data_IF_613805547004
#
_entry.id   IF_613805547004
#
_cell.length_a   1.000
_cell.length_b   1.000
_cell.length_c   1.000
_cell.angle_alpha   90.00
_cell.angle_beta   90.00
_cell.angle_gamma   90.00
#
_symmetry.space_group_name_H-M   'P 1'
#
loop_
_entity.id
_entity.type
_entity.pdbx_description
1 polymer ?
#
# COMPACT_ATOMS: atom_id res chain seq x y z
N UNK A 1 -1.94 -0.26 15.32
CA UNK A 1 -2.81 0.37 16.95
C UNK A 1 -2.28 0.42 18.20
N UNK A 2 -1.05 -0.78 18.97
CA UNK A 2 -0.57 -0.88 19.83
C UNK A 2 1.11 0.14 19.64
N UNK A 3 1.63 0.63 18.36
CA UNK A 3 2.22 1.43 18.05
C UNK A 3 2.25 3.06 18.37
N UNK A 4 1.05 3.83 18.32
CA UNK A 4 0.66 3.92 18.79
C UNK A 4 0.79 4.72 20.51
N UNK A 5 0.72 4.07 20.99
CA UNK A 5 0.65 3.78 22.68
C UNK A 5 1.91 3.87 23.15
N UNK A 6 2.97 3.61 22.42
CA UNK A 6 4.39 3.22 22.09
C UNK A 6 4.65 4.54 21.93
N UNK A 7 4.63 5.22 21.10
CA UNK A 7 5.51 6.70 21.07
C UNK A 7 4.74 7.52 22.01
N UNK A 8 3.07 7.53 22.21
CA UNK A 8 2.61 8.65 23.46
C UNK A 8 3.64 7.99 24.85
N UNK A 9 3.98 6.88 25.15
CA UNK A 9 4.82 6.42 26.07
C UNK A 9 6.21 7.14 26.36
N UNK A 10 7.11 6.68 25.04
CA UNK A 10 7.74 7.20 24.73
C UNK A 10 8.27 8.35 24.86
N UNK A 11 7.48 9.76 24.42
CA UNK A 11 7.32 11.09 24.65
C UNK A 11 7.04 11.20 26.31
N UNK A 12 6.41 10.50 27.14
CA UNK A 12 5.74 10.76 28.64
C UNK A 12 7.10 10.22 29.61
N UNK A 13 7.78 9.20 29.15
CA UNK A 13 8.58 8.85 29.78
C UNK A 13 10.46 9.89 29.69
N UNK A 14 10.32 10.16 28.55
CA UNK A 14 11.52 11.29 28.09
C UNK A 14 11.58 12.50 29.32
N UNK A 15 10.42 12.52 29.84
CA UNK A 15 10.03 13.40 30.84
C UNK A 15 10.76 14.68 30.71
N UNK A 16 9.86 15.56 28.92
CA UNK A 16 10.83 17.08 28.70
C UNK A 16 9.23 17.01 27.91
N UNK A 17 9.09 18.43 28.25
CA UNK A 17 7.61 19.11 27.63
C UNK A 17 7.40 18.90 26.44
N UNK A 18 8.76 19.07 25.57
CA UNK A 18 8.48 19.21 23.71
C UNK A 18 8.72 17.78 23.09
N UNK A 19 9.47 16.66 24.04
CA UNK A 19 9.36 15.35 23.51
C UNK A 19 7.81 14.86 24.03
N UNK A 20 7.21 15.30 24.79
CA UNK A 20 5.57 15.37 25.02
C UNK A 20 4.87 15.52 24.05
N UNK A 21 4.79 16.57 23.60
CA UNK A 21 4.25 17.70 22.86
C UNK A 21 4.59 16.90 21.50
N UNK A 22 5.92 16.58 21.32
CA UNK A 22 6.09 15.83 20.03
C UNK A 22 5.62 14.10 19.94
N UNK A 23 5.74 13.70 21.11
CA UNK A 23 4.70 12.04 21.10
C UNK A 23 3.46 11.98 21.00
N UNK A 24 2.62 13.05 21.48
CA UNK A 24 1.07 13.32 21.04
C UNK A 24 0.93 13.94 20.09
N UNK A 25 1.64 14.43 19.04
CA UNK A 25 1.46 15.17 17.62
C UNK A 25 1.74 13.60 16.70
N UNK A 26 2.88 12.88 16.96
CA UNK A 26 3.00 11.32 16.15
C UNK A 26 1.98 10.49 16.68
N UNK A 27 1.56 10.49 17.59
CA UNK A 27 0.26 9.97 17.91
C UNK A 27 -1.09 10.16 17.52
N UNK A 28 -1.31 11.14 16.94
CA UNK A 28 -2.52 11.84 16.78
C UNK A 28 -2.49 11.43 14.78
N UNK A 29 -1.25 11.54 14.81
CA UNK A 29 -0.93 11.23 12.86
C UNK A 29 -1.07 9.83 12.78
N UNK A 30 -0.42 8.90 13.89
CA UNK A 30 -1.08 7.46 14.12
C UNK A 30 -2.35 7.24 13.62
N UNK A 31 -3.16 7.44 14.65
CA UNK A 31 -4.29 7.33 14.70
C UNK A 31 -5.17 7.59 13.75
N UNK A 32 -5.38 8.99 12.63
CA UNK A 32 -5.51 9.52 11.93
C UNK A 32 -5.42 8.79 10.45
N UNK A 33 -4.43 7.87 10.20
CA UNK A 33 -3.81 7.06 9.08
C UNK A 33 -4.21 5.71 9.79
N UNK A 34 -4.10 5.34 11.01
CA UNK A 34 -4.60 3.45 10.71
C UNK A 34 -6.41 3.67 10.38
N UNK A 35 -7.45 4.50 11.34
CA UNK A 35 -8.33 4.33 10.57
C UNK A 35 -8.18 4.43 8.82
N UNK A 36 -7.13 4.95 7.85
CA UNK A 36 -7.63 5.24 7.04
C UNK A 36 -6.89 3.83 6.37
N UNK A 37 -6.14 3.69 6.85
CA UNK A 37 -5.35 2.01 6.78
C UNK A 37 -6.32 1.03 6.40
N UNK A 38 -7.56 0.84 7.29
CA UNK A 38 -8.38 -0.43 7.47
C UNK A 38 -9.32 -0.01 6.57
N UNK A 39 -9.88 1.53 6.02
CA UNK A 39 -11.24 1.44 5.10
C UNK A 39 -10.74 1.30 3.81
N UNK A 40 -9.05 1.43 3.44
CA UNK A 40 -8.90 0.92 2.41
C UNK A 40 -8.45 -0.25 1.80
N UNK A 41 -8.63 -1.19 3.22
CA UNK A 41 -8.55 -2.84 3.02
C UNK A 41 -9.66 -3.28 2.88
N UNK A 42 -10.65 -2.62 3.24
CA UNK A 42 -12.59 -2.87 2.84
C UNK A 42 -12.67 -3.65 1.64
N UNK A 43 -12.01 -2.97 0.70
CA UNK A 43 -12.64 -2.92 -0.76
C UNK A 43 -12.13 -4.09 -0.85
N UNK A 44 -10.78 -4.16 -0.82
CA UNK A 44 -10.24 -5.64 -1.24
C UNK A 44 -11.01 -7.02 -0.61
N UNK A 45 -11.27 -7.09 0.34
CA UNK A 45 -12.19 -7.35 1.41
C UNK A 45 -13.10 -8.26 0.85
N UNK A 46 -14.03 -7.29 0.42
CA UNK A 46 -15.21 -7.43 -0.29
C UNK A 46 -14.91 -7.86 -1.68
N UNK A 47 -13.91 -7.84 -2.65
CA UNK A 47 -14.04 -8.47 -3.99
C UNK A 47 -13.50 -10.03 -3.64
N UNK A 48 -12.17 -10.10 -2.74
CA UNK A 48 -12.21 -11.52 -2.52
C UNK A 48 -12.91 -12.28 -1.80
N UNK A 49 -14.14 -11.86 -0.81
CA UNK A 49 -14.52 -12.50 -0.22
C UNK A 49 -14.54 -13.16 1.33
N UNK A 50 -13.28 -12.55 1.37
CA UNK A 50 -12.32 -13.44 2.61
C UNK A 50 -11.28 -12.74 3.48
N UNK A 51 -10.97 -13.20 4.69
CA UNK A 51 -10.36 -11.73 5.40
C UNK A 51 -8.68 -12.80 5.78
N UNK A 52 -8.83 -14.28 5.05
CA UNK A 52 -7.63 -14.64 5.28
C UNK A 52 -6.59 -14.96 3.93
N UNK A 53 -5.27 -14.28 4.21
CA UNK A 53 -4.21 -13.72 3.30
C UNK A 53 -4.00 -14.65 2.74
N UNK A 54 -4.42 -15.71 2.77
CA UNK A 54 -3.70 -17.24 1.76
C UNK A 54 -4.69 -17.59 0.82
N UNK A 55 -6.07 -17.33 1.37
CA UNK A 55 -6.90 -17.52 -0.04
C UNK A 55 -7.22 -16.37 -0.75
N UNK A 56 -6.49 -15.27 -0.30
CA UNK A 56 -6.70 -14.13 -0.95
C UNK A 56 -5.47 -13.93 -2.22
N UNK A 57 -4.01 -14.76 -1.44
CA UNK A 57 -3.31 -14.76 -2.84
C UNK A 57 -3.56 -15.84 -3.49
N UNK A 58 -4.60 -17.17 -3.09
CA UNK A 58 -4.91 -18.21 -3.87
C UNK A 58 -5.69 -17.79 -5.23
N UNK A 59 -6.74 -16.71 -4.59
CA UNK A 59 -7.62 -16.16 -5.72
C UNK A 59 -7.02 -15.37 -6.70
N UNK A 60 -6.21 -14.56 -6.22
CA UNK A 60 -5.50 -13.94 -7.40
C UNK A 60 -4.71 -14.56 -8.26
N UNK A 61 -4.11 -16.37 -7.64
CA UNK A 61 -3.40 -17.06 -8.41
C UNK A 61 -3.81 -17.77 -8.95
N UNK A 62 -4.44 -18.06 -10.22
CA UNK A 62 -4.79 -18.72 -11.56
C UNK A 62 -5.13 -20.23 -10.95
N UNK A 63 -6.38 -20.43 -9.99
CA UNK A 63 -6.25 -21.28 -9.31
C UNK A 63 -7.15 -22.86 -10.42
N UNK A 64 -6.55 -23.39 -10.74
CA UNK A 64 -6.42 -24.25 -11.54
C UNK A 64 -7.88 -24.77 -11.30
N UNK A 65 -8.76 -25.17 -11.90
CA UNK A 65 -10.24 -25.35 -11.85
C UNK A 65 -10.22 -26.34 -10.67
N UNK A 66 -9.67 -27.40 -10.65
CA UNK A 66 -9.38 -28.56 -9.49
C UNK A 66 -9.03 -27.76 -8.29
N UNK A 67 -9.07 -26.36 -8.20
CA UNK A 67 -8.78 -26.26 -6.60
C UNK A 67 -9.33 -24.91 -6.47
N UNK A 68 -10.54 -24.54 -7.20
CA UNK A 68 -11.63 -23.47 -7.49
C UNK A 68 -12.57 -24.17 -6.93
N UNK A 69 -12.51 -25.63 -7.25
CA UNK A 69 -13.76 -26.82 -6.37
C UNK A 69 -13.75 -26.98 -4.98
N UNK A 70 -12.45 -26.74 -4.71
CA UNK A 70 -11.86 -27.40 -3.27
C UNK A 70 -12.31 -26.15 -2.67
N UNK A 71 -12.13 -24.47 -2.68
CA UNK A 71 -12.28 -23.56 -2.44
C UNK A 71 -13.94 -22.93 -2.70
N UNK A 72 -14.75 -23.56 -3.23
CA UNK A 72 -15.96 -23.40 -3.64
C UNK A 72 -16.80 -24.61 -2.36
N UNK A 73 -16.04 -25.71 -2.05
CA UNK A 73 -16.87 -26.42 -0.98
C UNK A 73 -16.23 -25.97 0.11
N UNK A 74 -15.02 -25.51 0.45
CA UNK A 74 -14.74 -24.70 1.48
C UNK A 74 -15.74 -23.51 2.14
N UNK A 75 -15.61 -22.63 1.53
CA UNK A 75 -16.26 -21.31 1.49
C UNK A 75 -17.97 -21.47 0.62
N UNK A 76 -18.94 -21.53 1.89
CA UNK A 76 -20.40 -22.11 2.19
C UNK A 76 -21.45 -21.06 1.14
N UNK A 77 -20.27 -19.75 0.59
CA UNK A 77 -20.84 -18.78 -0.15
C UNK A 77 -20.10 -19.20 -2.04
N UNK A 78 -19.85 -20.48 -2.14
CA UNK A 78 -18.53 -20.54 -3.49
C UNK A 78 -19.42 -19.83 -4.39
N UNK A 79 -20.56 -20.21 -4.82
CA UNK A 79 -21.20 -20.27 -5.95
C UNK A 79 -21.01 -18.75 -7.12
N UNK A 80 -21.00 -18.01 -6.33
CA UNK A 80 -20.63 -16.80 -6.77
C UNK A 80 -19.49 -15.84 -7.47
N UNK A 81 -18.53 -16.46 -6.78
CA UNK A 81 -17.43 -16.10 -6.80
C UNK A 81 -16.38 -16.55 -7.96
N UNK A 82 -16.69 -17.96 -7.87
CA UNK A 82 -15.84 -18.65 -8.98
C UNK A 82 -16.71 -18.50 -10.41
N UNK A 83 -15.43 -18.18 -11.34
CA UNK A 83 -15.75 -18.17 -12.73
C UNK A 83 -14.28 -18.46 -12.78
N UNK A 84 -14.47 -19.69 -14.33
CA UNK A 84 -13.73 -20.65 -14.55
C UNK A 84 -12.29 -20.07 -15.60
N UNK A 85 -12.92 -18.67 -16.25
CA UNK A 85 -11.54 -17.78 -16.43
C UNK A 85 -10.46 -17.64 -15.57
N UNK A 86 -9.19 -18.19 -15.64
CA UNK A 86 -8.50 -17.49 -14.78
C UNK A 86 -7.59 -16.42 -15.13
N UNK A 87 -7.88 -15.64 -15.83
CA UNK A 87 -7.35 -14.78 -16.68
C UNK A 87 -8.35 -13.14 -16.88
N UNK A 88 -8.05 -12.11 -16.11
CA UNK A 88 -9.13 -11.28 -17.12
C UNK A 88 -8.85 -10.51 -18.02
N UNK A 89 -9.55 -10.79 -19.05
CA UNK A 89 -9.51 -10.44 -20.77
C UNK A 89 -8.85 -11.70 -21.22
N UNK A 90 -8.81 -12.69 -20.63
CA UNK A 90 -7.80 -13.45 -21.10
C UNK A 90 -5.76 -13.44 -20.74
N UNK A 91 -5.91 -12.01 -20.52
CA UNK A 91 -3.89 -12.01 -20.57
C UNK A 91 -3.66 -11.22 -19.37
N UNK A 92 -4.98 -10.83 -18.19
CA UNK A 92 -4.75 -10.16 -17.43
C UNK A 92 -4.58 -10.95 -15.80
N UNK A 93 -3.75 -10.81 -14.86
CA UNK A 93 -3.92 -11.42 -14.04
C UNK A 93 -4.43 -10.75 -13.12
N UNK A 94 -5.40 -11.53 -12.10
CA UNK A 94 -7.05 -11.29 -11.25
C UNK A 94 -6.14 -10.47 -10.05
N UNK A 95 -5.06 -9.43 -9.89
CA UNK A 95 -4.28 -8.66 -8.84
C UNK A 95 -4.99 -8.48 -8.53
N UNK A 96 -5.06 -7.66 -7.19
CA UNK A 96 -5.91 -6.67 -6.29
C UNK A 96 -6.36 -5.52 -6.52
N UNK A 97 -4.53 -5.07 -7.14
CA UNK A 97 -3.96 -3.86 -7.54
C UNK A 97 -5.01 -3.76 -9.13
N UNK A 98 -5.60 -4.54 -9.51
CA UNK A 98 -6.63 -4.29 -10.77
C UNK A 98 -8.01 -3.93 -10.34
N UNK A 99 -8.58 -4.29 -9.22
CA UNK A 99 -9.48 -4.24 -8.56
C UNK A 99 -10.05 -3.19 -8.12
N UNK A 100 -8.85 -2.55 -7.11
CA UNK A 100 -9.15 -1.46 -5.83
C UNK A 100 -7.31 -0.57 -5.93
N UNK A 101 -7.49 -0.06 -7.39
CA UNK A 101 -6.12 0.45 -7.66
C UNK A 101 -6.17 1.82 -6.34
N UNK A 102 -7.65 2.54 -6.30
CA UNK A 102 -7.41 4.04 -5.56
C UNK A 102 -7.24 3.05 -4.35
N UNK A 103 -7.90 2.16 -3.36
CA UNK A 103 -7.64 1.55 -2.25
C UNK A 103 -5.92 0.92 -2.50
N UNK A 104 -5.45 0.55 -3.04
CA UNK A 104 -3.95 0.69 -3.02
C UNK A 104 -2.83 1.53 -2.52
N UNK A 105 -3.46 2.58 -3.81
CA UNK A 105 -2.95 3.98 -3.90
C UNK A 105 -2.38 4.82 -2.43
N UNK A 106 -4.04 4.88 -1.47
CA UNK A 106 -4.52 5.38 -0.43
C UNK A 106 -3.72 4.61 0.48
N UNK A 107 -4.13 3.22 0.85
CA UNK A 107 -2.64 2.05 1.50
C UNK A 107 -1.77 2.54 1.75
N UNK A 108 -0.76 2.80 0.59
CA UNK A 108 0.50 2.69 0.26
C UNK A 108 0.95 4.26 0.87
N UNK A 109 -0.07 5.28 0.60
CA UNK A 109 -0.04 6.92 1.09
C UNK A 109 -0.46 6.62 2.45
N UNK A 110 -1.21 6.09 3.33
CA UNK A 110 -1.40 6.01 4.31
C UNK A 110 0.05 4.95 5.19
N UNK A 111 0.28 4.14 4.49
CA UNK A 111 1.42 3.42 5.31
C UNK A 111 2.31 4.00 5.29
N UNK A 112 3.00 4.92 4.51
CA UNK A 112 3.88 5.92 4.34
C UNK A 112 3.88 6.71 5.63
N UNK A 113 2.96 7.56 6.11
CA UNK A 113 2.42 8.13 7.02
C UNK A 113 2.22 7.30 8.43
N UNK A 114 2.04 5.95 8.33
CA UNK A 114 2.52 5.29 9.60
C UNK A 114 3.37 4.86 9.99
N UNK A 115 4.37 4.68 9.33
CA UNK A 115 5.78 4.73 9.32
C UNK A 115 6.60 5.78 9.35
N UNK A 116 6.16 6.76 9.37
CA UNK A 116 6.91 8.09 9.81
C UNK A 116 8.16 8.54 9.31
N UNK A 117 8.38 8.19 7.94
CA UNK A 117 9.08 8.11 7.11
C UNK A 117 8.92 9.81 6.28
N UNK A 118 10.05 10.26 5.68
CA UNK A 118 9.95 11.48 5.18
C UNK A 118 9.52 11.04 3.57
N UNK A 119 7.73 11.67 3.21
CA UNK A 119 7.65 12.85 3.41
C UNK A 119 6.84 13.57 4.44
N UNK A 120 6.67 12.41 5.74
CA UNK A 120 5.54 12.27 6.35
C UNK A 120 6.39 12.62 7.87
N UNK A 121 7.76 13.03 8.01
CA UNK A 121 8.66 12.91 9.02
C UNK A 121 8.38 13.86 9.99
N UNK A 122 7.37 15.11 10.02
CA UNK A 122 6.99 15.50 10.85
C UNK A 122 7.00 15.73 12.40
N UNK A 123 6.75 14.62 13.11
CA UNK A 123 6.97 14.32 14.28
C UNK A 123 8.58 14.87 15.11
N UNK A 124 9.44 14.19 13.85
CA UNK A 124 10.50 13.77 14.28
C UNK A 124 11.65 15.40 13.48
N UNK A 125 11.23 16.01 12.52
CA UNK A 125 11.79 16.68 11.73
C UNK A 125 11.49 18.09 11.90
N UNK A 126 10.34 18.70 12.35
CA UNK A 126 10.10 20.01 12.49
C UNK A 126 10.86 20.62 13.73
N UNK A 127 11.92 21.55 13.86
CA UNK A 127 12.91 22.23 14.28
C UNK A 127 12.37 22.95 15.74
N UNK A 128 10.74 23.33 15.42
CA UNK A 128 10.00 24.30 16.46
C UNK A 128 9.82 23.18 17.54
N UNK A 129 9.92 21.51 17.65
CA UNK A 129 9.57 21.04 18.65
C UNK A 129 10.75 19.71 18.40
N UNK A 130 11.21 19.23 19.40
CA UNK A 130 12.08 17.93 20.17
C UNK A 130 11.37 16.40 19.65
N UNK A 131 12.02 15.94 18.89
CA UNK A 131 11.23 14.41 18.30
C UNK A 131 11.33 13.70 19.75
N UNK A 132 10.09 13.09 19.49
CA UNK A 132 10.16 11.57 20.68
C UNK A 132 11.24 10.58 21.47
N UNK A 133 11.54 10.75 20.53
CA UNK A 133 13.18 9.58 21.09
C UNK A 133 14.14 10.21 20.59
N UNK A 134 14.48 11.61 21.24
CA UNK A 134 16.07 12.07 20.82
C UNK A 134 16.93 12.22 22.71
N UNK A 135 15.89 11.86 23.29
CA UNK A 135 16.27 11.30 24.68
C UNK A 135 16.86 10.23 25.00
N UNK A 136 16.49 9.41 24.07
CA UNK A 136 16.73 7.88 23.92
C UNK A 136 18.19 7.85 23.45
N UNK A 137 19.09 6.85 23.99
CA UNK A 137 20.29 6.43 23.64
C UNK A 137 20.80 5.07 23.56
N UNK A 138 22.00 4.83 22.99
CA UNK A 138 22.10 3.81 22.69
C UNK A 138 20.93 2.46 22.34
N UNK A 139 21.06 1.58 22.85
CA UNK A 139 19.88 0.25 22.33
C UNK A 139 18.76 0.98 22.18
N UNK A 140 18.45 1.67 23.35
CA UNK A 140 16.82 1.91 23.27
C UNK A 140 16.13 2.85 21.99
N UNK A 141 17.30 4.04 21.90
CA UNK A 141 17.38 4.48 20.65
C UNK A 141 17.09 3.84 18.86
N UNK A 142 18.39 2.50 19.15
CA UNK A 142 18.09 1.85 17.82
C UNK A 142 16.90 0.69 17.71
N UNK A 143 15.73 0.72 18.83
CA UNK A 143 15.20 -0.20 18.55
C UNK A 143 14.05 0.67 17.75
N UNK A 144 13.95 1.92 18.28
CA UNK A 144 12.69 2.76 17.36
C UNK A 144 12.80 2.80 15.95
N UNK A 145 14.54 2.82 15.44
CA UNK A 145 14.95 2.59 13.88
C UNK A 145 14.54 1.50 13.43
N UNK A 146 15.52 -0.09 14.08
CA UNK A 146 14.95 -1.11 13.55
C UNK A 146 13.28 -1.48 14.06
N UNK A 147 12.20 -0.49 14.55
CA UNK A 147 11.08 -1.13 14.40
C UNK A 147 10.13 -0.36 13.30
N UNK A 148 10.94 0.81 12.47
CA UNK A 148 10.47 1.55 11.62
C UNK A 148 10.80 0.61 10.67
N UNK A 149 12.19 0.44 10.39
CA UNK A 149 12.65 -0.82 9.33
C UNK A 149 11.97 -2.16 9.23
N UNK A 150 11.42 -2.98 10.28
CA UNK A 150 10.71 -3.89 10.28
C UNK A 150 9.13 -3.23 9.84
N UNK A 151 8.52 -2.37 10.75
CA UNK A 151 7.01 -2.11 9.86
C UNK A 151 7.16 -1.89 8.25
N UNK A 152 8.32 -1.23 8.03
CA UNK A 152 8.41 -0.88 6.40
C UNK A 152 8.08 -2.15 5.67
N UNK A 153 9.38 -3.64 6.07
CA UNK A 153 8.72 -4.81 5.34
C UNK A 153 7.52 -5.58 5.51
N UNK A 154 6.93 -5.35 6.91
CA UNK A 154 5.59 -5.89 6.84
C UNK A 154 4.88 -5.43 6.11
N UNK A 155 4.24 -3.72 5.91
CA UNK A 155 4.08 -2.92 4.57
C UNK A 155 3.80 -3.64 3.69
N UNK A 156 5.09 -3.65 3.49
CA UNK A 156 5.89 -4.42 2.01
C UNK A 156 4.60 -5.60 1.83
N UNK A 157 4.88 -6.71 2.65
CA UNK A 157 4.61 -7.86 2.93
C UNK A 157 2.77 -8.14 2.25
N UNK A 158 2.12 -7.34 3.58
CA UNK A 158 0.74 -6.99 3.22
C UNK A 158 0.45 -6.52 2.08
N UNK A 159 1.08 -5.78 1.20
CA UNK A 159 0.47 -4.88 0.00
C UNK A 159 0.91 -6.12 -1.55
N UNK A 160 1.86 -6.55 -0.59
CA UNK A 160 2.23 -7.97 -1.81
C UNK A 160 1.30 -8.99 -1.55
N UNK A 161 0.64 -9.62 -0.58
CA UNK A 161 -0.42 -10.36 -0.39
C UNK A 161 -1.53 -9.97 -0.66
N UNK A 162 -1.56 -8.81 -0.39
CA UNK A 162 -3.13 -8.18 -0.59
C UNK A 162 -3.48 -7.68 -1.96
N UNK A 163 -2.56 -7.11 -2.73
CA UNK A 163 -2.50 -6.53 -3.93
C UNK A 163 -1.80 -6.69 -4.70
N UNK A 164 -1.03 -7.68 -5.00
CA UNK A 164 0.19 -8.44 -6.26
C UNK A 164 0.26 -9.43 -6.00
N UNK A 165 -0.54 -10.26 -5.56
CA UNK A 165 -1.00 -11.53 -6.25
C UNK A 165 0.00 -12.66 -5.43
N UNK A 166 0.54 -12.06 -4.26
CA UNK A 166 1.09 -12.92 -3.18
C UNK A 166 2.14 -13.34 -3.56
N UNK A 167 2.53 -14.84 -3.72
CA UNK A 167 3.93 -15.55 -4.44
C UNK A 167 3.27 -16.05 -5.64
N UNK A 168 2.88 -15.82 -6.41
CA UNK A 168 2.29 -16.16 -7.57
C UNK A 168 2.50 -15.83 -8.89
N UNK A 169 3.25 -16.38 -9.72
CA UNK A 169 4.06 -15.94 -10.86
C UNK A 169 3.21 -15.71 -12.02
N UNK A 170 2.79 -14.55 -12.15
CA UNK A 170 2.09 -14.67 -13.37
C UNK A 170 2.26 -15.12 -14.96
N UNK A 171 1.64 -15.43 -15.89
CA UNK A 171 1.84 -16.04 -16.83
C UNK A 171 2.51 -17.48 -16.95
N UNK A 172 3.36 -17.52 -15.85
CA UNK A 172 4.64 -18.91 -15.61
C UNK A 172 3.50 -20.24 -14.82
N UNK A 173 2.66 -20.49 -14.15
CA UNK A 173 2.25 -20.94 -13.40
C UNK A 173 1.30 -22.31 -14.22
N UNK A 174 0.88 -22.28 -15.17
CA UNK A 174 -0.20 -22.94 -15.86
C UNK A 174 1.13 -24.08 -17.10
N UNK A 175 2.17 -23.45 -17.24
CA UNK A 175 3.40 -24.33 -17.82
C UNK A 175 3.84 -24.61 -17.28
N UNK A 176 4.35 -24.36 -15.76
CA UNK A 176 5.10 -25.12 -14.95
C UNK A 176 4.64 -25.67 -14.28
N UNK A 177 3.47 -25.86 -13.55
CA UNK A 177 2.57 -27.13 -12.77
C UNK A 177 2.60 -28.28 -14.31
N UNK A 178 1.97 -28.12 -15.42
CA UNK A 178 2.21 -29.09 -16.57
C UNK A 178 3.55 -29.68 -17.08
N UNK A 179 4.66 -28.93 -17.02
CA UNK A 179 5.49 -29.33 -17.45
C UNK A 179 6.75 -30.36 -16.06
N UNK A 180 6.10 -29.66 -14.79
CA UNK A 180 7.01 -30.39 -13.54
C UNK A 180 6.39 -31.87 -13.05
N UNK A 181 5.01 -32.00 -13.52
CA UNK A 181 3.79 -33.31 -13.39
C UNK A 181 4.93 -34.69 -14.30
N UNK A 182 5.42 -33.73 -15.52
CA UNK A 182 5.86 -34.67 -16.46
C UNK A 182 7.39 -35.42 -16.27
N UNK A 183 8.22 -34.29 -16.54
CA UNK A 183 9.98 -34.25 -16.18
C UNK A 183 10.56 -34.42 -15.07
N UNK A 184 9.89 -33.97 -14.06
CA UNK A 184 10.94 -33.64 -12.82
C UNK A 184 10.18 -34.63 -11.70
N UNK A 185 8.63 -35.04 -11.67
CA UNK A 185 8.65 -35.66 -10.81
C UNK A 185 8.66 -34.81 -9.15
N UNK A 186 8.72 -35.26 -8.10
CA UNK A 186 8.51 -34.68 -6.81
C UNK A 186 9.90 -33.73 -6.34
N UNK A 187 10.68 -33.65 -7.43
CA UNK A 187 11.57 -32.62 -7.41
C UNK A 187 11.13 -31.15 -8.23
N UNK A 188 10.31 -31.55 -8.74
CA UNK A 188 9.37 -29.96 -9.61
C UNK A 188 9.31 -29.31 -8.74
N UNK A 189 8.41 -30.13 -7.76
CA UNK A 189 7.40 -29.33 -6.95
C UNK A 189 8.33 -28.33 -5.90
N UNK A 190 9.56 -28.86 -5.50
CA UNK A 190 10.27 -28.19 -4.61
C UNK A 190 11.14 -26.98 -5.46
N UNK A 191 11.19 -27.22 -6.55
CA UNK A 191 11.99 -26.41 -7.12
C UNK A 191 10.92 -24.50 -7.90
N UNK A 192 9.42 -25.49 -7.85
CA UNK A 192 8.33 -24.47 -7.50
C UNK A 192 8.57 -23.63 -6.63
N UNK A 193 8.26 -24.13 -5.70
CA UNK A 193 8.31 -23.46 -4.32
C UNK A 193 9.37 -22.11 -3.91
N UNK A 194 10.41 -22.62 -4.05
CA UNK A 194 11.28 -22.18 -4.06
C UNK A 194 11.11 -20.59 -4.80
N UNK A 195 10.70 -20.90 -6.41
CA UNK A 195 10.39 -20.08 -7.36
C UNK A 195 9.30 -18.95 -6.64
N UNK A 196 8.51 -19.66 -6.43
CA UNK A 196 7.75 -18.85 -5.48
C UNK A 196 7.97 -17.94 -4.16
N UNK A 197 8.41 -18.55 -3.23
CA UNK A 197 9.18 -17.68 -2.54
C UNK A 197 9.91 -16.44 -3.15
N UNK A 198 10.77 -16.88 -4.19
CA UNK A 198 11.90 -15.75 -4.47
C UNK A 198 10.66 -14.44 -5.23
N UNK A 199 9.46 -15.03 -5.99
CA UNK A 199 9.02 -14.19 -6.48
C UNK A 199 8.08 -13.31 -5.55
N UNK A 200 7.79 -13.64 -4.19
CA UNK A 200 7.00 -12.93 -2.80
C UNK A 200 8.22 -12.27 -2.90
N UNK A 201 9.31 -12.53 -2.38
CA UNK A 201 10.47 -11.53 -1.79
C UNK A 201 10.46 -10.84 -2.65
N UNK A 202 10.91 -10.72 -3.93
CA UNK A 202 11.50 -9.79 -5.13
C UNK A 202 10.02 -8.55 -5.39
N UNK A 203 8.63 -9.16 -5.56
CA UNK A 203 7.39 -8.00 -5.06
C UNK A 203 7.55 -7.17 -3.91
N UNK A 204 8.24 -7.70 -2.71
CA UNK A 204 8.01 -7.36 -1.49
C UNK A 204 9.29 -6.17 -1.35
N UNK A 205 9.98 -6.79 -2.13
CA UNK A 205 11.34 -5.66 -1.89
C UNK A 205 11.27 -4.51 -3.30
N UNK A 206 10.29 -4.97 -4.26
CA UNK A 206 9.48 -3.82 -5.12
C UNK A 206 8.71 -2.74 -4.45
N UNK A 207 8.02 -2.89 -3.96
CA UNK A 207 6.97 -2.24 -2.74
C UNK A 207 7.66 -1.60 -2.08
N UNK A 208 8.55 -2.35 -1.30
CA UNK A 208 9.55 -1.61 -0.07
C UNK A 208 10.86 -0.27 -1.01
N UNK A 209 10.91 -0.73 -2.18
CA UNK A 209 11.62 0.12 -3.31
C UNK A 209 11.16 1.40 -3.34
N UNK A 210 9.63 1.09 -4.17
CA UNK A 210 8.89 2.67 -4.20
C UNK A 210 8.42 2.65 -3.12
N UNK A 211 8.51 2.33 -1.89
CA UNK A 211 8.36 3.38 -0.47
C UNK A 211 9.15 4.11 -0.28
N UNK A 212 10.31 3.89 -0.70
CA UNK A 212 12.24 4.60 -0.67
C UNK A 212 12.35 5.44 -1.58
N UNK A 213 11.86 5.42 -2.65
CA UNK A 213 11.55 6.42 -4.09
C UNK A 213 11.03 7.74 -3.57
N UNK A 214 9.16 7.25 -2.78
CA UNK A 214 8.77 8.25 -2.25
C UNK A 214 9.46 8.86 -1.29
N UNK A 215 10.23 8.76 -0.68
CA UNK A 215 11.52 10.16 0.26
C UNK A 215 11.99 11.10 -0.89
N UNK A 216 12.39 10.49 -1.91
CA UNK A 216 13.11 11.67 -3.10
C UNK A 216 11.96 12.47 -4.06
N UNK A 217 10.68 12.56 -4.29
CA UNK A 217 9.87 12.22 -5.07
C UNK A 217 8.96 13.43 -4.63
N UNK A 218 8.99 13.71 -3.31
CA UNK A 218 7.84 14.40 -1.99
C UNK A 218 8.77 15.94 -1.70
N UNK A 219 8.36 16.61 -1.71
CA UNK A 219 8.77 17.83 -0.68
C UNK A 219 7.90 17.71 0.70
N UNK A 220 8.48 17.46 1.84
CA UNK A 220 7.91 17.67 3.31
C UNK A 220 6.88 18.09 3.43
N UNK A 221 6.11 17.37 4.13
CA UNK A 221 4.01 18.16 4.36
C UNK A 221 4.88 18.98 5.80
N UNK A 222 3.89 19.54 6.09
CA UNK A 222 3.83 20.13 7.84
C UNK A 222 2.79 19.53 8.22
N UNK A 223 2.71 19.29 9.51
CA UNK A 223 1.61 18.50 10.10
C UNK A 223 0.11 19.25 9.73
N UNK A 224 0.27 20.04 9.78
CA UNK A 224 -1.69 20.77 9.52
C UNK A 224 -2.11 20.01 8.13
N UNK A 225 -0.86 20.21 7.52
CA UNK A 225 -1.10 19.76 5.50
C UNK A 225 -1.66 18.13 6.11
N UNK A 226 -0.67 17.03 6.47
CA UNK A 226 -0.84 15.66 7.10
C UNK A 226 -2.51 15.40 7.37
N UNK A 227 -2.67 16.22 8.74
CA UNK A 227 -4.05 16.39 9.25
C UNK A 227 -4.67 16.32 8.41
N UNK A 228 -5.03 17.59 7.66
CA UNK A 228 -6.09 17.46 6.44
C UNK A 228 -6.15 16.75 5.66
N UNK A 229 -5.28 16.40 4.85
CA UNK A 229 -4.66 15.00 3.79
C UNK A 229 -5.46 13.61 4.53
N UNK A 230 -5.62 13.44 5.60
CA UNK A 230 -6.02 12.45 6.25
C UNK A 230 -7.54 12.57 6.62
N UNK A 231 -7.39 13.28 6.83
CA UNK A 231 -9.06 13.71 7.54
C UNK A 231 -10.12 14.22 6.49
N UNK A 232 -9.79 15.05 5.90
CA UNK A 232 -10.69 15.69 4.97
C UNK A 232 -10.67 15.43 3.64
N UNK A 233 -9.00 14.38 2.84
CA UNK A 233 -9.11 14.26 1.45
C UNK A 233 -8.83 12.48 1.89
N UNK A 234 -8.37 11.66 2.32
CA UNK A 234 -8.34 10.08 2.59
C UNK A 234 -9.20 9.39 3.12
N UNK A 235 -9.54 9.87 4.13
CA UNK A 235 -11.18 9.23 4.84
C UNK A 235 -12.39 9.33 4.05
N UNK A 236 -12.70 10.57 3.44
CA UNK A 236 -13.80 10.18 2.59
C UNK A 236 -13.24 9.49 1.17
N UNK A 237 -12.37 9.67 0.60
CA UNK A 237 -12.06 9.17 -0.63
C UNK A 237 -12.00 7.64 -0.50
N UNK A 238 -11.39 7.10 0.48
CA UNK A 238 -11.54 5.45 1.07
C UNK A 238 -12.80 5.12 1.32
N UNK A 239 -13.63 5.74 1.81
CA UNK A 239 -15.24 5.54 2.15
C UNK A 239 -15.86 5.51 0.87
N UNK A 240 -16.20 6.59 0.19
CA UNK A 240 -16.39 6.20 -1.23
C UNK A 240 -15.54 5.36 -2.13
N UNK A 241 -14.69 5.15 -2.11
CA UNK A 241 -13.98 3.86 -2.56
C UNK A 241 -14.71 1.84 -2.38
N UNK A 242 -14.95 2.05 -0.88
CA UNK A 242 -15.40 1.00 -0.34
C UNK A 242 -17.08 0.80 -1.25
N UNK A 243 -17.96 1.97 -0.72
CA UNK A 243 -18.90 2.00 -1.63
C UNK A 243 -19.75 2.00 -3.21
N UNK A 244 -18.54 2.17 -3.81
CA UNK A 244 -18.32 2.24 -4.90
C UNK A 244 -18.17 0.75 -5.32
N UNK A 245 -17.14 0.19 -4.87
CA UNK A 245 -16.77 -1.28 -4.95
C UNK A 245 -18.19 -2.07 -4.68
N UNK A 246 -18.18 -1.69 -3.76
CA UNK A 246 -19.73 -2.49 -3.31
C UNK A 246 -20.75 -2.46 -4.15
N UNK A 247 -21.48 -1.51 -5.11
CA UNK A 247 -22.30 -1.17 -5.50
C UNK A 247 -21.62 -1.75 -7.28
N UNK A 248 -20.66 -1.77 -7.76
CA UNK A 248 -20.39 -1.88 -9.14
C UNK A 248 -20.07 -3.44 -8.94
N UNK A 249 -19.39 -3.68 -7.60
CA UNK A 249 -19.77 -5.47 -7.40
C UNK A 249 -21.02 -6.20 -7.19
N UNK A 250 -21.79 -5.57 -6.81
CA UNK A 250 -23.24 -6.38 -6.90
C UNK A 250 -23.96 -6.15 -8.25
N UNK A 251 -23.62 -5.05 -9.45
CA UNK A 251 -24.12 -4.74 -10.51
C UNK A 251 -23.69 -5.34 -11.28
N UNK A 252 -22.27 -5.48 -11.73
CA UNK A 252 -21.79 -5.83 -12.86
C UNK A 252 -20.89 -6.78 -12.11
N UNK A 253 -20.44 -7.58 -11.17
CA UNK A 253 -19.99 -8.23 -10.62
C UNK A 253 -18.03 -8.27 -10.72
N UNK A 254 -17.59 -9.38 -11.00
CA UNK A 254 -16.00 -9.35 -10.83
C UNK A 254 -15.49 -8.52 -12.33
N UNK A 255 -15.95 -8.58 -13.50
CA UNK A 255 -15.53 -8.12 -14.44
C UNK A 255 -15.75 -6.80 -14.94
N UNK A 256 -16.91 -6.34 -14.56
CA UNK A 256 -17.33 -5.06 -14.19
C UNK A 256 -16.28 -4.18 -13.70
N UNK A 257 -16.05 -4.84 -12.52
CA UNK A 257 -15.37 -3.83 -11.61
C UNK A 257 -13.82 -4.38 -12.08
N UNK A 258 -13.21 -4.96 -12.91
CA UNK A 258 -12.06 -4.70 -13.61
C UNK A 258 -11.83 -4.13 -14.41
N UNK A 259 -13.15 -3.52 -15.00
CA UNK A 259 -13.45 -2.30 -16.48
C UNK A 259 -12.95 -1.04 -15.19
N UNK A 260 -13.79 -1.08 -14.12
CA UNK A 260 -13.77 0.29 -13.71
C UNK A 260 -12.83 0.48 -12.83
N UNK A 261 -11.36 -0.65 -12.30
CA UNK A 261 -10.24 -0.46 -11.89
C UNK A 261 -9.32 -0.23 -12.87
N UNK A 262 -9.38 -0.48 -14.03
CA UNK A 262 -8.78 -0.04 -15.46
C UNK A 262 -8.70 1.38 -15.42
N UNK A 263 -10.28 1.71 -15.54
CA UNK A 263 -10.38 3.23 -15.43
C UNK A 263 -9.91 4.18 -14.27
N UNK A 264 -9.67 3.27 -13.49
CA UNK A 264 -9.22 4.28 -12.14
C UNK A 264 -7.79 4.76 -12.42
N UNK A 265 -7.18 3.66 -12.60
CA UNK A 265 -5.65 3.68 -13.10
C UNK A 265 -5.50 4.45 -14.29
N UNK A 266 -5.59 4.28 -15.47
CA UNK A 266 -6.12 5.42 -16.03
C UNK A 266 -6.43 6.72 -15.70
N UNK A 267 -7.25 7.25 -15.10
CA UNK A 267 -7.52 8.69 -14.80
C UNK A 267 -6.39 8.90 -13.45
N UNK A 268 -5.90 8.21 -12.78
CA UNK A 268 -4.52 8.38 -11.71
C UNK A 268 -3.68 8.67 -12.98
N UNK A 269 -3.04 8.19 -13.76
CA UNK A 269 -1.88 8.07 -14.45
C UNK A 269 -2.10 9.17 -15.15
N UNK A 270 -3.39 9.54 -15.48
CA UNK A 270 -3.53 10.96 -16.65
C UNK A 270 -3.25 11.75 -15.81
N UNK A 271 -3.99 12.07 -14.32
CA UNK A 271 -3.54 13.13 -13.11
C UNK A 271 -2.52 13.07 -12.91
N UNK A 272 -1.32 12.19 -12.89
CA UNK A 272 -0.04 12.33 -12.56
C UNK A 272 0.72 13.03 -13.92
N UNK A 273 0.25 12.40 -15.02
CA UNK A 273 0.92 13.22 -16.60
C UNK A 273 0.39 14.68 -16.59
N UNK A 274 -0.37 15.04 -16.27
CA UNK A 274 -0.80 16.42 -15.62
C UNK A 274 -0.18 17.25 -14.78
N UNK A 275 -0.05 16.60 -13.56
CA UNK A 275 0.83 17.44 -12.72
C UNK A 275 2.59 17.00 -13.04
N UNK A 276 3.00 16.01 -14.07
CA UNK A 276 4.45 16.34 -14.27
C UNK A 276 4.84 17.01 -15.28
N UNK A 277 3.57 17.63 -15.89
CA UNK A 277 3.83 18.67 -17.12
C UNK A 277 3.86 20.31 -16.66
N UNK A 278 3.27 20.48 -15.49
CA UNK A 278 2.92 22.36 -14.84
C UNK A 278 4.19 22.21 -14.89
N UNK A 279 4.77 23.31 -15.61
CA UNK A 279 5.75 23.86 -15.49
C UNK A 279 5.89 24.91 -14.16
N UNK A 280 6.94 24.77 -13.19
CA UNK A 280 6.88 25.66 -11.89
C UNK A 280 6.59 27.25 -12.49
N UNK A 281 5.30 27.85 -11.89
CA UNK A 281 5.17 28.87 -11.98
C UNK A 281 6.09 29.62 -10.94
N UNK A 282 7.41 30.26 -12.11
CA UNK A 282 8.18 31.39 -11.10
C UNK A 282 9.41 31.19 -11.98
N UNK A 283 9.20 31.22 -13.38
CA UNK A 283 10.86 31.54 -14.14
C UNK A 283 10.37 33.12 -14.73
N UNK A 284 9.76 33.96 -14.81
CA UNK A 284 9.27 34.86 -15.53
C UNK A 284 9.34 36.17 -15.17
N UNK A 285 9.17 35.66 -13.03
CA UNK A 285 9.17 37.26 -12.55
C UNK A 285 11.01 37.82 -12.56
N UNK A 286 11.95 37.35 -12.59
CA UNK A 286 13.33 37.49 -12.80
C UNK A 286 13.60 38.27 -13.51
N UNK A 287 13.45 38.79 -14.93
CA UNK A 287 14.44 39.46 -16.18
C UNK A 287 13.86 40.98 -15.98
N UNK A 288 12.74 41.59 -15.30
CA UNK A 288 12.73 42.63 -15.32
C UNK A 288 13.05 43.75 -14.28
N UNK A 289 13.72 43.41 -13.62
CA UNK A 289 14.22 44.02 -11.72
C UNK A 289 15.95 43.77 -12.35
N UNK A 290 15.99 44.03 -13.21
CA UNK A 290 17.49 44.15 -13.20
C UNK A 290 18.33 45.28 -14.48
N UNK A 291 17.16 45.77 -14.87
CA UNK A 291 17.33 46.96 -15.98
C UNK A 291 17.52 48.89 -15.40
N UNK A 292 17.12 48.73 -13.71
CA UNK A 292 17.10 49.93 -13.56
C UNK A 292 17.43 50.60 -12.59
N UNK A 293 18.83 50.01 -12.37
CA UNK A 293 20.43 50.44 -12.11
C UNK A 293 21.21 50.62 -12.47
N UNK A 294 21.20 51.07 -13.48
CA UNK A 294 22.57 52.05 -13.73
C UNK A 294 21.51 53.13 -14.73
N UNK A 295 21.64 54.70 -14.62
CA UNK A 295 21.64 55.82 -14.66
C UNK A 295 21.75 56.86 -13.71
#
# INVERSE_FOLDING_TARGET
SIAVFGTALAGWTSNNKLALLGGLRASAQLVSYEVTLGLTLVGAFIVFGSLRLDTMALLQGMAEPAMQTAVSIANRAGDFLVRDDSLLFGWLPSWGAVFQPVGMVLFLVAAQAEIKRAPFDTPEGESEIIGYFLEYSGLKSGMFLIAEYAETVVVGGIVTSIFLGGYHIPWLEPTIVRTTEGWLGASGTAWLAVLQVFAFILKMLSVVWVMFVVRWAFPRFRYDQIMRLGWKMMLPVSLLNVVITGAVFLWAGRDGLAWVGIAEWIAILFFIGLTAGAQPINAEAGSHASTVATH
#
